data_IF_607680726490
#
_entry.id   IF_607680726490
#
_cell.length_a   1.000
_cell.length_b   1.000
_cell.length_c   1.000
_cell.angle_alpha   90.00
_cell.angle_beta   90.00
_cell.angle_gamma   90.00
#
_symmetry.space_group_name_H-M   'P 1'
#
loop_
_entity.id
_entity.type
_entity.pdbx_description
1 polymer ?
#
# COMPACT_ATOMS: atom_id res chain seq x y z
N UNK A 1 -3.99 1.19 -15.25
CA UNK A 1 -2.81 1.84 -14.63
C UNK A 1 -3.49 3.08 -13.30
N UNK A 2 -2.55 2.37 -12.16
CA UNK A 2 -3.00 3.26 -11.39
C UNK A 2 -2.79 4.64 -10.90
N UNK A 3 -2.21 5.42 -11.87
CA UNK A 3 -2.16 6.85 -11.89
C UNK A 3 -2.83 7.63 -13.19
N UNK A 4 -4.35 7.04 -13.43
CA UNK A 4 -4.50 7.11 -15.01
C UNK A 4 -4.13 7.12 -16.06
N UNK A 5 -4.23 8.19 -17.46
CA UNK A 5 -3.54 8.17 -18.74
C UNK A 5 -4.01 9.34 -19.28
N UNK A 6 -2.83 9.76 -20.26
CA UNK A 6 -2.92 10.88 -20.90
C UNK A 6 -3.00 12.09 -20.36
N UNK A 7 -3.79 13.23 -20.75
CA UNK A 7 -4.39 14.64 -19.98
C UNK A 7 -4.38 14.90 -19.18
N UNK A 8 -5.20 13.31 -18.28
CA UNK A 8 -5.79 13.40 -16.94
C UNK A 8 -4.63 12.41 -16.24
N UNK A 9 -3.65 11.85 -16.33
CA UNK A 9 -2.88 11.23 -15.39
C UNK A 9 -2.55 12.17 -14.24
N UNK A 10 -2.33 11.57 -12.98
CA UNK A 10 -2.04 11.86 -12.10
C UNK A 10 -0.88 13.27 -12.26
N UNK A 11 -0.94 14.25 -11.62
CA UNK A 11 0.17 15.10 -11.63
C UNK A 11 1.05 14.91 -10.31
N UNK A 12 0.73 14.14 -9.38
CA UNK A 12 2.09 13.32 -8.29
C UNK A 12 2.41 12.39 -8.36
N UNK A 13 2.37 11.58 -9.71
CA UNK A 13 2.82 10.33 -10.01
C UNK A 13 4.07 10.25 -9.87
N UNK A 14 4.72 11.38 -9.72
CA UNK A 14 6.90 10.70 -9.79
C UNK A 14 6.93 11.02 -8.33
N UNK A 15 6.12 11.93 -7.46
CA UNK A 15 6.21 11.93 -5.94
C UNK A 15 5.81 10.34 -5.15
N UNK A 16 4.47 10.28 -5.68
CA UNK A 16 3.97 9.29 -5.05
C UNK A 16 5.07 7.88 -5.38
N UNK A 17 5.25 7.81 -6.63
CA UNK A 17 6.57 6.69 -6.86
C UNK A 17 7.81 6.72 -5.84
N UNK A 18 8.48 8.10 -5.94
CA UNK A 18 9.17 8.31 -4.83
C UNK A 18 9.10 7.80 -3.35
N UNK A 19 7.91 8.53 -2.88
CA UNK A 19 7.43 8.30 -1.58
C UNK A 19 7.74 6.40 -1.51
N UNK A 20 6.76 5.82 -1.92
CA UNK A 20 6.80 4.44 -2.29
C UNK A 20 7.55 3.83 -2.08
N UNK A 21 8.41 4.28 -3.03
CA UNK A 21 9.94 3.70 -3.16
C UNK A 21 10.75 3.59 -1.10
N UNK A 22 10.69 5.15 -1.36
CA UNK A 22 11.79 5.03 0.31
C UNK A 22 10.81 4.19 1.23
N UNK A 23 9.57 4.36 1.23
CA UNK A 23 9.02 4.03 2.25
C UNK A 23 8.85 2.54 2.23
N UNK A 24 9.05 1.89 1.15
CA UNK A 24 8.95 -0.35 0.88
C UNK A 24 10.51 -0.31 1.50
N UNK A 25 11.62 0.31 1.20
CA UNK A 25 12.76 0.10 1.05
C UNK A 25 13.17 -0.13 2.38
N UNK A 26 12.75 1.11 3.27
CA UNK A 26 13.51 1.75 4.84
C UNK A 26 12.42 0.66 5.73
N UNK A 27 11.26 0.07 5.38
CA UNK A 27 10.58 -0.53 6.21
C UNK A 27 10.53 -2.32 6.00
N UNK A 28 10.85 -2.42 4.58
CA UNK A 28 11.28 -4.29 4.43
C UNK A 28 13.00 -4.31 4.87
N UNK A 29 13.96 -3.28 5.10
CA UNK A 29 15.45 -3.08 5.67
C UNK A 29 15.10 -3.41 7.46
N UNK A 30 14.37 -2.88 7.87
CA UNK A 30 14.13 -2.61 9.01
C UNK A 30 13.41 -3.02 10.07
N UNK A 31 12.52 -3.63 9.37
CA UNK A 31 10.78 -4.41 10.06
C UNK A 31 10.19 -5.84 8.96
N UNK A 32 10.21 -6.80 10.13
CA UNK A 32 9.42 -7.27 9.60
C UNK A 32 7.55 -7.15 9.70
N UNK A 33 7.11 -7.86 8.72
CA UNK A 33 5.31 -7.55 8.86
C UNK A 33 4.99 -8.54 8.80
N UNK A 34 3.54 -9.23 9.60
CA UNK A 34 2.87 -9.79 9.49
C UNK A 34 1.88 -9.60 9.20
N UNK A 35 0.85 -10.45 8.52
CA UNK A 35 -0.77 -10.54 8.91
C UNK A 35 -1.44 -11.08 10.21
N UNK A 36 -2.18 -10.58 10.65
CA UNK A 36 -2.79 -11.42 11.72
C UNK A 36 -4.10 -12.28 11.49
N UNK A 37 -4.46 -11.94 10.10
CA UNK A 37 -5.35 -13.03 9.33
C UNK A 37 -4.93 -13.48 8.54
N UNK A 38 -5.47 -14.90 8.15
CA UNK A 38 -4.86 -15.57 7.10
C UNK A 38 -5.56 -15.07 5.80
N UNK A 39 -6.80 -14.83 5.80
CA UNK A 39 -8.15 -14.48 4.97
C UNK A 39 -8.50 -12.85 5.82
N UNK A 40 -8.72 -12.16 4.23
CA UNK A 40 -9.91 -10.57 4.81
C UNK A 40 -10.99 -10.97 3.22
N UNK A 41 -11.53 -10.65 3.69
CA UNK A 41 -12.93 -9.71 2.86
C UNK A 41 -12.57 -8.24 2.31
N UNK A 42 -12.87 -7.93 0.99
CA UNK A 42 -12.40 -6.64 0.34
C UNK A 42 -13.84 -6.65 -0.22
N UNK A 43 -13.80 -5.05 0.70
CA UNK A 43 -14.95 -4.26 -0.28
C UNK A 43 -14.75 -3.66 -1.76
N UNK A 44 -15.03 -3.89 -2.80
CA UNK A 44 -14.43 -3.65 -3.46
C UNK A 44 -15.16 -2.40 -4.36
N UNK A 45 -16.16 -1.89 -4.23
CA UNK A 45 -16.59 -0.69 -4.48
C UNK A 45 -16.75 0.81 -3.51
N UNK A 46 -16.59 1.66 -3.91
CA UNK A 46 -15.79 2.17 -5.12
C UNK A 46 -14.25 2.11 -5.70
N UNK A 47 -13.50 1.47 -4.48
CA UNK A 47 -12.19 1.36 -4.44
C UNK A 47 -11.67 0.19 -3.83
N UNK A 48 -10.90 -1.38 -4.12
CA UNK A 48 -10.74 -2.53 -2.89
C UNK A 48 -10.05 -1.97 -2.00
N UNK A 49 -10.41 -2.12 -0.80
CA UNK A 49 -10.05 -2.15 0.25
C UNK A 49 -10.38 -3.48 1.34
N UNK A 50 -9.31 -3.54 2.53
CA UNK A 50 -9.57 -4.64 3.65
C UNK A 50 -10.74 -4.29 4.22
N UNK A 51 -12.01 -4.93 4.69
CA UNK A 51 -13.10 -4.74 5.11
C UNK A 51 -12.52 -4.68 7.08
N UNK A 52 -11.87 -5.53 7.08
CA UNK A 52 -11.34 -5.20 8.89
C UNK A 52 -10.21 -4.42 8.86
N UNK A 53 -9.81 -3.51 8.12
CA UNK A 53 -8.92 -3.23 8.18
C UNK A 53 -7.32 -3.22 8.44
N UNK A 54 -7.02 -4.49 7.65
CA UNK A 54 -5.65 -5.07 7.49
C UNK A 54 -4.73 -5.18 8.70
N UNK A 55 -5.01 -6.13 9.84
CA UNK A 55 -4.59 -6.27 10.96
C UNK A 55 -3.11 -6.86 10.77
N UNK A 56 -2.21 -6.10 10.97
CA UNK A 56 -0.41 -6.49 10.82
C UNK A 56 0.17 -6.09 12.58
N UNK A 57 0.88 -6.85 12.36
CA UNK A 57 2.63 -6.76 13.43
C UNK A 57 3.50 -6.65 12.38
N UNK A 58 3.73 -5.35 13.19
CA UNK A 58 5.35 -4.78 12.61
C UNK A 58 6.42 -5.01 13.87
N UNK A 59 7.60 -6.07 13.41
CA UNK A 59 8.27 -5.92 14.76
C UNK A 59 9.52 -5.44 14.13
N UNK A 60 10.05 -4.51 14.52
CA UNK A 60 11.82 -3.82 14.34
C UNK A 60 12.88 -3.97 14.76
N UNK A 61 13.68 -3.62 14.16
CA UNK A 61 14.97 -4.33 15.01
C UNK A 61 15.88 -3.20 16.00
#
# INVERSE_FOLDING_TARGET
MPFGGGRRSCAGKDLARIMLKVFVVEHVRGCSVRLLNERTRFQTFPMPYPTDGMPVNVTCL
#
